data_IF_706973169613
#
_entry.id   IF_706973169613
#
_cell.length_a   1.000
_cell.length_b   1.000
_cell.length_c   1.000
_cell.angle_alpha   90.00
_cell.angle_beta   90.00
_cell.angle_gamma   90.00
#
_symmetry.space_group_name_H-M   'P 1'
#
loop_
_entity.id
_entity.type
_entity.pdbx_description
1 polymer ?
#
# COMPACT_ATOMS: atom_id res chain seq x y z
N UNK A 1 -12.92 -21.09 4.60
CA UNK A 1 -12.88 -20.63 5.49
C UNK A 1 -12.06 -19.83 5.42
N UNK A 2 -12.73 -18.78 5.74
CA UNK A 2 -11.94 -17.67 5.06
C UNK A 2 -11.06 -16.84 6.05
N UNK A 3 -9.92 -16.82 5.62
CA UNK A 3 -8.81 -16.54 6.65
C UNK A 3 -8.87 -14.92 7.09
N UNK A 4 -9.05 -15.13 8.85
CA UNK A 4 -9.21 -13.94 9.37
C UNK A 4 -8.11 -13.22 9.64
N UNK A 5 -7.54 -12.30 8.85
CA UNK A 5 -6.68 -11.31 8.86
C UNK A 5 -6.30 -10.45 10.37
N UNK A 6 -5.79 -11.09 11.48
CA UNK A 6 -5.71 -10.52 12.84
C UNK A 6 -5.20 -8.71 12.26
N UNK A 7 -5.85 -7.99 12.95
CA UNK A 7 -5.62 -6.82 13.17
C UNK A 7 -4.91 -6.10 14.07
N UNK A 8 -3.57 -6.71 14.06
CA UNK A 8 -2.47 -6.21 15.24
C UNK A 8 -1.53 -5.55 14.51
N UNK A 9 -0.68 -4.52 15.39
CA UNK A 9 -0.39 -3.35 15.14
C UNK A 9 1.07 -4.02 14.74
N UNK A 10 1.47 -5.32 15.50
CA UNK A 10 3.01 -5.86 15.19
C UNK A 10 3.28 -5.97 13.48
N UNK A 11 2.01 -6.44 12.95
CA UNK A 11 2.03 -7.04 11.96
C UNK A 11 2.21 -5.92 10.76
N UNK A 12 1.87 -4.34 11.26
CA UNK A 12 1.53 -3.54 10.06
C UNK A 12 2.61 -2.96 9.88
N UNK A 13 4.11 -3.11 10.95
CA UNK A 13 5.15 -2.23 10.57
C UNK A 13 5.79 -3.78 9.56
N UNK A 14 5.96 -4.78 9.54
CA UNK A 14 6.24 -6.09 8.47
C UNK A 14 5.44 -6.24 7.69
N UNK A 15 4.14 -5.77 7.06
CA UNK A 15 3.70 -5.50 6.11
C UNK A 15 4.01 -4.78 5.01
N UNK A 16 4.44 -3.36 5.73
CA UNK A 16 4.94 -2.05 5.01
C UNK A 16 5.77 -2.24 4.45
N UNK A 17 6.71 -2.77 5.21
CA UNK A 17 8.38 -3.39 4.77
C UNK A 17 8.06 -4.44 3.57
N UNK A 18 6.68 -5.32 3.91
CA UNK A 18 7.01 -6.25 2.62
C UNK A 18 6.46 -5.53 1.48
N UNK A 19 5.74 -4.49 1.56
CA UNK A 19 5.19 -3.60 0.17
C UNK A 19 6.22 -3.00 -0.47
N UNK A 20 6.96 -1.84 0.85
CA UNK A 20 8.71 -1.74 -0.21
C UNK A 20 9.27 -2.36 -0.72
N UNK A 21 9.73 -3.59 -0.20
CA UNK A 21 10.11 -4.48 -0.93
C UNK A 21 9.51 -4.86 -2.24
N UNK A 22 8.28 -5.43 -1.98
CA UNK A 22 7.35 -5.54 -3.77
C UNK A 22 7.67 -4.51 -4.52
N UNK A 23 7.63 -2.97 -3.59
CA UNK A 23 7.84 -2.28 -5.45
C UNK A 23 8.90 -1.93 -5.51
N UNK A 24 10.14 -1.80 -4.83
CA UNK A 24 11.47 -2.08 -5.17
C UNK A 24 11.87 -3.66 -6.26
N UNK A 25 11.35 -4.69 -5.96
CA UNK A 25 11.40 -5.63 -6.85
C UNK A 25 10.92 -5.83 -8.37
N UNK A 26 9.72 -5.05 -8.24
CA UNK A 26 8.65 -4.96 -9.08
C UNK A 26 9.16 -3.83 -10.25
N UNK A 27 10.05 -3.02 -9.52
CA UNK A 27 10.21 -1.07 -10.15
C UNK A 27 8.67 -0.61 -10.40
N UNK A 28 7.57 -1.19 -9.23
CA UNK A 28 6.37 -0.23 -9.59
C UNK A 28 6.26 1.09 -9.76
N UNK A 29 7.02 1.66 -9.32
CA UNK A 29 6.86 3.18 -9.32
C UNK A 29 7.36 3.46 -10.87
N UNK A 30 8.53 2.64 -11.22
CA UNK A 30 9.03 2.86 -12.46
C UNK A 30 7.63 2.89 -13.60
N UNK A 31 6.82 1.67 -13.37
CA UNK A 31 5.54 1.29 -14.15
C UNK A 31 4.39 2.25 -14.35
N UNK A 32 4.43 2.85 -13.19
CA UNK A 32 3.13 4.11 -13.05
C UNK A 32 3.63 4.63 -13.36
N UNK A 33 5.05 5.22 -13.70
CA UNK A 33 5.68 6.66 -14.76
C UNK A 33 5.65 6.18 -16.12
N UNK A 34 5.49 5.08 -16.57
CA UNK A 34 5.31 4.53 -17.99
C UNK A 34 3.75 4.66 -18.38
N UNK A 35 3.24 4.20 -17.45
CA UNK A 35 1.68 4.01 -17.86
C UNK A 35 0.90 5.63 -17.88
N UNK A 36 1.46 6.65 -17.98
CA UNK A 36 0.91 8.19 -17.81
C UNK A 36 0.42 8.43 -16.50
N UNK A 37 0.94 7.71 -15.55
CA UNK A 37 0.35 8.24 -14.30
C UNK A 37 0.72 9.52 -13.81
N UNK A 38 0.03 10.55 -13.94
CA UNK A 38 0.17 11.74 -12.95
C UNK A 38 0.12 11.96 -11.46
N UNK A 39 0.88 12.58 -11.45
CA UNK A 39 0.98 13.27 -9.83
C UNK A 39 -0.36 14.02 -9.31
N UNK A 40 -1.53 13.15 -8.56
CA UNK A 40 -2.43 14.31 -8.19
C UNK A 40 -2.67 15.28 -7.03
N UNK A 41 -2.21 16.59 -6.92
CA UNK A 41 -2.33 17.42 -6.34
C UNK A 41 -0.59 17.28 -5.06
N UNK A 42 -0.21 17.15 -6.28
CA UNK A 42 1.37 17.10 -5.14
C UNK A 42 1.66 15.82 -4.87
N UNK A 43 1.31 14.93 -4.73
CA UNK A 43 1.24 13.53 -3.68
C UNK A 43 1.92 12.43 -5.00
N UNK A 44 2.59 11.23 -5.41
CA UNK A 44 2.88 10.56 -5.73
C UNK A 44 2.29 9.57 -6.57
N UNK A 45 1.82 8.57 -7.15
CA UNK A 45 0.78 8.03 -7.63
C UNK A 45 1.41 6.64 -6.72
N UNK A 46 2.47 6.22 -6.33
CA UNK A 46 3.20 5.19 -5.93
C UNK A 46 2.88 4.89 -4.47
N UNK A 47 2.53 6.31 -3.82
CA UNK A 47 2.49 6.66 -2.47
C UNK A 47 0.71 6.17 -2.36
N UNK A 48 -0.03 6.61 -3.17
CA UNK A 48 -1.32 6.48 -3.49
C UNK A 48 -1.65 4.33 -3.17
N UNK A 49 -1.09 4.28 -4.40
CA UNK A 49 -0.85 2.55 -4.47
C UNK A 49 -0.20 1.91 -3.36
N UNK A 50 0.61 2.39 -2.52
CA UNK A 50 1.36 1.74 -1.53
C UNK A 50 0.27 1.87 -0.26
N UNK A 51 -0.32 2.95 -0.17
CA UNK A 51 -1.48 3.12 1.01
C UNK A 51 -2.58 2.31 0.29
N UNK A 52 -3.15 2.00 -0.74
CA UNK A 52 -4.32 1.06 -0.93
C UNK A 52 -4.10 -0.25 -0.88
N UNK A 53 -2.42 -1.09 -1.35
CA UNK A 53 -2.10 -2.02 -0.40
C UNK A 53 -1.77 -2.48 0.95
N UNK A 54 -1.04 -1.19 1.44
CA UNK A 54 -1.36 -1.51 3.20
C UNK A 54 -2.58 -1.44 3.69
N UNK A 55 -3.89 -0.89 3.19
CA UNK A 55 -4.95 -1.10 3.54
C UNK A 55 -5.76 -2.29 3.52
N UNK A 56 -5.67 -3.15 2.29
CA UNK A 56 -6.08 -4.00 2.00
C UNK A 56 -5.43 -5.12 3.21
N UNK A 57 -3.84 -5.53 2.99
CA UNK A 57 -3.54 -6.39 3.83
C UNK A 57 -3.58 -5.88 5.58
N UNK A 58 -3.72 -5.10 6.04
CA UNK A 58 -4.09 -4.71 7.36
C UNK A 58 -5.43 -5.22 7.87
N UNK A 59 -5.99 -5.18 6.50
CA UNK A 59 -7.51 -5.31 6.31
C UNK A 59 -8.20 -4.37 7.33
N UNK A 60 -8.07 -3.20 7.01
CA UNK A 60 -8.80 -1.84 7.16
C UNK A 60 -9.15 -1.04 6.16
N UNK A 61 -10.34 -0.33 6.22
CA UNK A 61 -10.76 0.72 5.48
C UNK A 61 -9.88 2.23 5.73
N UNK A 62 -9.75 2.84 4.37
CA UNK A 62 -9.57 4.08 4.15
C UNK A 62 -10.41 4.60 5.46
N UNK A 63 -11.58 5.00 6.31
CA UNK A 63 -12.18 5.60 7.18
C UNK A 63 -11.67 5.20 8.55
N UNK A 64 -11.36 4.22 8.76
CA UNK A 64 -10.43 3.33 10.17
C UNK A 64 -9.27 3.81 9.82
N UNK A 65 -8.38 3.96 9.01
CA UNK A 65 -7.44 4.17 9.18
C UNK A 65 -7.04 5.93 9.35
N UNK A 66 -8.49 6.40 9.58
CA UNK A 66 -8.23 7.81 9.75
C UNK A 66 -8.81 8.30 11.05
N UNK A 67 -9.64 7.47 11.69
CA UNK A 67 -9.80 7.46 12.81
C UNK A 67 -8.83 7.49 14.04
#
# INVERSE_FOLDING_TARGET
MSKIISQNELDTKQITDSIKIFFNKFHVSAILKSSNVKKLKGESPSNILMYAFSLVFRNKSMYMDML
#
